data_IF_182631996844
#
_entry.id   IF_182631996844
#
_cell.length_a   1.000
_cell.length_b   1.000
_cell.length_c   1.000
_cell.angle_alpha   90.00
_cell.angle_beta   90.00
_cell.angle_gamma   90.00
#
_symmetry.space_group_name_H-M   'P 1'
#
loop_
_entity.id
_entity.type
_entity.pdbx_description
1 polymer ?
#
# COMPACT_ATOMS: atom_id res chain seq x y z
N UNK A 1 13.13 -3.12 2.82
CA UNK A 1 11.70 -2.85 3.11
C UNK A 1 11.14 -1.43 3.13
N UNK A 2 10.44 -1.37 3.00
CA UNK A 2 9.35 0.09 1.97
C UNK A 2 9.32 0.40 3.93
N UNK A 3 8.79 1.66 4.29
CA UNK A 3 8.10 2.21 5.05
C UNK A 3 6.44 2.56 5.12
N UNK A 4 5.72 2.42 6.30
CA UNK A 4 4.30 2.35 5.86
C UNK A 4 3.95 3.49 5.32
N UNK A 5 5.00 4.75 4.75
CA UNK A 5 4.48 5.74 4.05
C UNK A 5 4.59 5.85 2.82
N UNK A 6 5.78 4.43 2.48
CA UNK A 6 5.99 4.83 0.92
C UNK A 6 5.43 3.56 0.37
N UNK A 7 4.54 2.81 1.37
CA UNK A 7 3.78 1.53 0.93
C UNK A 7 2.37 2.11 0.49
N UNK A 8 2.00 3.46 1.61
CA UNK A 8 0.43 4.02 1.20
C UNK A 8 0.63 4.58 -0.23
N UNK A 9 1.44 5.42 -0.58
CA UNK A 9 2.25 6.10 -1.38
C UNK A 9 2.47 5.24 -2.67
N UNK A 10 2.60 4.28 -3.10
CA UNK A 10 2.22 3.01 -3.75
C UNK A 10 0.96 2.52 -4.08
N UNK A 11 0.18 2.42 -3.19
CA UNK A 11 -1.16 2.18 -3.32
C UNK A 11 -1.84 2.91 -3.58
N UNK A 12 -1.43 4.51 -3.20
CA UNK A 12 -2.57 5.95 -4.04
C UNK A 12 -1.77 5.79 -5.77
N UNK A 13 -0.72 5.60 -5.52
CA UNK A 13 -0.19 5.65 -7.49
C UNK A 13 -1.02 4.09 -8.17
N UNK A 14 -0.98 3.23 -7.56
CA UNK A 14 -2.14 2.23 -8.31
C UNK A 14 -3.36 2.36 -8.54
N UNK A 15 -4.21 3.45 -7.74
CA UNK A 15 -5.17 3.92 -7.70
C UNK A 15 -6.29 3.57 -6.56
N UNK A 16 -5.72 3.03 -5.29
CA UNK A 16 -6.66 3.08 -4.39
C UNK A 16 -6.93 4.73 -3.65
N UNK A 17 -7.85 4.57 -3.36
CA UNK A 17 -8.01 6.07 -2.60
C UNK A 17 -7.60 6.23 -1.10
N UNK A 18 -7.48 6.76 -0.23
CA UNK A 18 -7.66 7.51 1.02
C UNK A 18 -8.40 6.62 2.12
N UNK A 19 -9.42 6.17 1.36
CA UNK A 19 -10.51 5.15 1.98
C UNK A 19 -10.45 4.18 1.87
N UNK A 20 -10.01 3.82 0.58
CA UNK A 20 -9.61 2.24 0.73
C UNK A 20 -8.72 2.25 1.57
N UNK A 21 -7.65 2.37 1.88
CA UNK A 21 -6.46 2.60 2.53
C UNK A 21 -6.89 2.53 4.53
N UNK A 22 -7.47 3.07 4.15
CA UNK A 22 -8.18 2.99 6.34
C UNK A 22 -8.94 1.81 6.32
N UNK A 23 -10.05 1.64 5.98
CA UNK A 23 -10.78 0.70 5.19
C UNK A 23 -9.89 -0.42 5.43
N UNK A 24 -9.26 -0.94 4.47
CA UNK A 24 -8.02 -1.70 4.63
C UNK A 24 -7.22 -1.76 5.87
N UNK A 25 -6.82 -1.08 6.63
CA UNK A 25 -5.90 -0.57 7.62
C UNK A 25 -6.85 -1.22 8.85
N UNK A 26 -8.00 -0.83 8.90
CA UNK A 26 -8.74 -1.04 10.16
C UNK A 26 -9.40 -2.49 9.85
N UNK A 27 -9.53 -3.14 8.65
CA UNK A 27 -10.15 -4.26 8.41
C UNK A 27 -8.87 -5.21 8.72
N UNK A 28 -7.72 -5.04 8.11
CA UNK A 28 -6.59 -6.47 7.67
C UNK A 28 -5.25 -5.71 9.13
N UNK A 29 -5.08 -4.58 9.52
CA UNK A 29 -4.07 -4.00 10.59
C UNK A 29 -3.24 -3.16 9.47
N UNK A 30 -2.57 -2.60 9.92
CA UNK A 30 -1.28 -1.87 9.34
C UNK A 30 -0.32 -2.54 8.70
N UNK A 31 0.11 -4.05 9.35
CA UNK A 31 1.12 -4.76 8.64
C UNK A 31 0.64 -5.20 7.20
N UNK A 32 -0.51 -5.71 7.33
CA UNK A 32 -0.94 -6.15 5.53
C UNK A 32 -1.01 -5.16 4.93
N UNK A 33 -1.98 -3.73 5.15
CA UNK A 33 -1.59 -2.55 4.14
C UNK A 33 0.04 -2.22 3.46
N UNK A 34 0.71 -2.52 4.59
CA UNK A 34 2.03 -2.09 4.44
C UNK A 34 2.97 -3.40 3.46
N UNK A 35 2.47 -4.99 3.51
CA UNK A 35 2.75 -5.54 2.33
C UNK A 35 2.17 -5.37 1.19
N UNK A 36 0.72 -4.71 1.33
CA UNK A 36 0.39 -4.82 -0.21
C UNK A 36 0.81 -3.98 -0.94
N UNK A 37 1.06 -2.58 -0.31
CA UNK A 37 2.31 -1.60 -0.55
C UNK A 37 3.54 -2.00 -1.07
N UNK A 38 4.28 -2.60 -0.43
CA UNK A 38 5.31 -3.43 -0.95
C UNK A 38 5.49 -4.26 -2.03
N UNK A 39 4.38 -4.67 -2.46
CA UNK A 39 4.51 -5.85 -3.41
C UNK A 39 3.97 -4.47 -4.63
N UNK A 40 2.72 -3.72 -4.54
CA UNK A 40 3.07 -2.41 -5.41
C UNK A 40 4.02 -1.91 -6.14
N UNK A 41 4.67 -1.69 -5.47
CA UNK A 41 6.23 -1.01 -5.21
C UNK A 41 7.10 -2.00 -6.32
N UNK A 42 6.96 -3.12 -6.37
CA UNK A 42 7.74 -4.61 -6.53
C UNK A 42 6.79 -3.95 -7.98
N UNK A 43 5.61 -4.17 -8.43
CA UNK A 43 5.16 -4.22 -9.84
C UNK A 43 5.85 -2.84 -10.50
N UNK A 44 5.68 -1.77 -9.91
CA UNK A 44 6.27 -0.53 -10.48
C UNK A 44 6.98 -0.34 -11.18
N UNK A 45 8.41 -1.10 -9.97
CA UNK A 45 9.78 -1.00 -10.75
C UNK A 45 10.31 -2.63 -11.26
N UNK A 46 9.03 -3.45 -11.69
CA UNK A 46 9.39 -4.38 -13.25
C UNK A 46 8.79 -4.07 -14.04
N UNK A 47 8.00 -2.67 -14.37
CA UNK A 47 7.97 -1.37 -15.72
C UNK A 47 8.73 -0.89 -16.37
#
# INVERSE_FOLDING_TARGET
>A
MATYGEAVKALLRAGFTHRDIIDLTNADGRDAVKKLGEDAIKEESNE
#
